data_IF_296287277458
#
_entry.id   IF_296287277458
#
_cell.length_a   1.000
_cell.length_b   1.000
_cell.length_c   1.000
_cell.angle_alpha   90.00
_cell.angle_beta   90.00
_cell.angle_gamma   90.00
#
_symmetry.space_group_name_H-M   'P 1'
#
loop_
_entity.id
_entity.type
_entity.pdbx_description
1 polymer ?
#
# COMPACT_ATOMS: atom_id res chain seq x y z
N UNK A 1 27.48 0.47 10.83
CA UNK A 1 26.03 0.99 10.72
C UNK A 1 25.28 -0.31 10.88
N UNK A 2 24.12 0.22 11.68
CA UNK A 2 22.70 -0.82 11.60
C UNK A 2 22.05 -1.30 10.49
N UNK A 3 22.26 -2.46 10.16
CA UNK A 3 21.14 -2.83 9.08
C UNK A 3 19.68 -2.27 9.47
N UNK A 4 19.71 -1.24 8.49
CA UNK A 4 17.77 -0.93 8.71
C UNK A 4 17.45 -2.27 8.54
N UNK A 5 17.40 -3.30 8.07
CA UNK A 5 16.12 -4.61 7.86
C UNK A 5 16.26 -5.23 9.41
N UNK A 6 16.99 -4.35 10.21
CA UNK A 6 16.77 -5.19 11.68
C UNK A 6 15.60 -4.67 12.57
N UNK A 7 15.18 -3.53 12.11
CA UNK A 7 13.94 -2.60 12.21
C UNK A 7 12.63 -3.20 11.56
N UNK A 8 12.75 -4.46 10.65
CA UNK A 8 11.60 -5.25 10.61
C UNK A 8 11.05 -6.20 10.84
N UNK A 9 9.61 -6.47 10.95
CA UNK A 9 9.16 -7.21 11.51
C UNK A 9 9.47 -9.19 11.05
N UNK A 10 9.29 -9.56 11.58
CA UNK A 10 9.75 -11.17 11.85
C UNK A 10 9.54 -11.65 10.27
N UNK A 11 8.58 -11.59 9.99
CA UNK A 11 8.26 -12.48 8.66
C UNK A 11 8.79 -11.69 7.57
N UNK A 12 8.78 -10.21 7.67
CA UNK A 12 9.66 -10.32 6.74
C UNK A 12 11.25 -10.50 6.60
N UNK A 13 11.98 -10.47 7.61
CA UNK A 13 13.47 -11.25 8.13
C UNK A 13 13.56 -12.25 7.70
N UNK A 14 12.49 -13.13 7.75
CA UNK A 14 12.17 -14.53 7.41
C UNK A 14 12.44 -14.44 6.19
N UNK A 15 11.19 -14.30 5.39
CA UNK A 15 11.64 -14.00 3.86
C UNK A 15 12.79 -13.14 3.04
N UNK A 16 13.45 -12.37 4.06
CA UNK A 16 14.79 -12.08 3.61
C UNK A 16 15.89 -13.12 3.46
N UNK A 17 15.67 -14.18 4.36
CA UNK A 17 16.84 -14.63 5.08
C UNK A 17 17.92 -14.61 4.94
N UNK A 18 18.88 -15.35 3.90
CA UNK A 18 20.44 -15.12 3.88
C UNK A 18 20.43 -14.21 2.80
N UNK A 19 19.07 -14.03 2.38
CA UNK A 19 19.33 -13.33 0.71
C UNK A 19 19.29 -11.32 0.86
N UNK A 20 20.37 -11.04 -0.39
CA UNK A 20 19.90 -9.89 -0.22
C UNK A 20 19.01 -9.33 -0.35
N UNK A 21 18.11 -7.62 -0.12
CA UNK A 21 16.87 -7.16 -0.52
C UNK A 21 17.66 -6.66 -1.68
N UNK A 22 16.58 -6.51 -3.13
CA UNK A 22 17.21 -5.25 -4.61
C UNK A 22 16.34 -4.60 -4.09
N UNK A 23 15.32 -5.18 -4.06
CA UNK A 23 13.97 -3.45 -4.48
C UNK A 23 13.61 -3.24 -2.80
N UNK A 24 13.07 -1.78 -2.63
CA UNK A 24 12.16 -1.68 -2.07
C UNK A 24 11.13 -0.61 -2.39
N UNK A 25 9.93 -1.29 -2.49
CA UNK A 25 8.38 -0.15 -3.08
C UNK A 25 8.05 0.74 -1.56
N UNK A 26 8.20 2.37 -1.83
CA UNK A 26 7.66 2.76 -1.03
C UNK A 26 6.66 3.33 -0.90
N UNK A 27 5.69 2.85 -0.17
CA UNK A 27 4.11 2.69 -0.85
C UNK A 27 3.52 3.62 0.30
N UNK A 28 2.60 4.44 -0.69
CA UNK A 28 1.34 5.13 0.47
C UNK A 28 -0.02 4.64 0.05
N UNK A 29 -1.04 4.92 0.23
CA UNK A 29 -2.47 4.84 0.06
C UNK A 29 -2.98 6.35 -0.44
N UNK A 30 -3.56 6.10 -1.50
CA UNK A 30 -4.21 7.46 -2.01
C UNK A 30 -5.67 7.45 -1.49
N UNK A 31 -6.43 8.78 -1.97
CA UNK A 31 -7.93 9.23 -1.55
C UNK A 31 -8.68 7.58 -2.04
N UNK A 32 -8.75 7.28 -3.09
CA UNK A 32 -9.36 5.84 -3.32
C UNK A 32 -8.80 4.58 -2.75
N UNK A 33 -7.96 4.94 -2.56
CA UNK A 33 -7.19 3.42 -1.38
C UNK A 33 -6.81 2.37 -1.94
N UNK A 34 -6.12 2.65 -3.56
CA UNK A 34 -5.02 2.15 -3.93
C UNK A 34 -3.79 2.56 -3.21
N UNK A 35 -2.80 1.27 -3.31
CA UNK A 35 -1.36 1.50 -2.88
C UNK A 35 -0.60 2.47 -4.24
N UNK A 36 -0.13 3.34 -3.98
CA UNK A 36 0.58 4.11 -4.80
C UNK A 36 1.93 4.68 -4.22
N UNK A 37 3.33 4.73 -4.93
CA UNK A 37 4.23 5.23 -4.69
C UNK A 37 5.64 5.24 -5.69
N UNK A 38 6.63 4.71 -5.24
CA UNK A 38 7.83 4.06 -5.79
C UNK A 38 8.31 3.21 -5.44
N UNK A 39 9.14 2.39 -6.22
CA UNK A 39 10.02 1.84 -6.27
C UNK A 39 11.29 1.49 -6.50
N UNK A 40 12.04 1.34 -5.65
CA UNK A 40 13.99 1.66 -5.88
C UNK A 40 14.90 0.97 -5.13
N UNK A 41 16.08 0.55 -5.42
CA UNK A 41 17.11 0.31 -5.14
C UNK A 41 17.38 -0.08 -3.30
N UNK A 42 17.53 -1.30 -2.85
CA UNK A 42 17.12 -1.38 -1.72
C UNK A 42 18.56 -0.57 -0.81
N UNK A 43 19.51 -0.86 -1.69
CA UNK A 43 21.22 -0.01 -0.91
C UNK A 43 20.93 1.34 -0.87
N UNK A 44 20.00 1.97 -2.23
CA UNK A 44 19.71 3.50 -2.00
C UNK A 44 18.77 3.68 -0.86
N UNK A 45 17.69 2.86 -0.72
CA UNK A 45 17.01 3.12 0.59
C UNK A 45 17.99 2.97 1.75
N UNK A 46 18.43 1.93 2.28
CA UNK A 46 19.07 1.66 3.39
C UNK A 46 20.26 2.98 4.08
N UNK A 47 20.44 4.12 2.70
CA UNK A 47 21.42 4.86 2.74
C UNK A 47 21.12 6.34 3.11
N UNK A 48 19.69 6.27 2.28
CA UNK A 48 18.78 7.55 2.22
C UNK A 48 17.90 8.22 3.32
N UNK A 49 18.27 9.33 3.97
CA UNK A 49 17.73 10.11 4.97
C UNK A 49 16.13 10.31 4.57
N UNK A 50 15.79 11.24 3.30
CA UNK A 50 14.94 10.89 2.59
C UNK A 50 14.37 10.59 1.86
N UNK A 51 13.10 10.42 1.31
CA UNK A 51 12.48 10.31 0.23
C UNK A 51 11.14 10.90 -0.02
N UNK A 52 10.93 11.31 -1.50
CA UNK A 52 10.49 12.40 -1.76
C UNK A 52 9.22 11.55 -2.95
N UNK A 53 7.70 12.53 -2.97
CA UNK A 53 6.89 12.14 -3.68
C UNK A 53 5.90 13.30 -4.01
N UNK A 54 5.64 13.59 -5.24
CA UNK A 54 4.70 15.18 -4.91
C UNK A 54 3.23 14.69 -5.10
N UNK A 55 2.93 15.36 -4.22
CA UNK A 55 1.84 15.70 -3.25
C UNK A 55 0.25 15.08 -4.59
N UNK A 56 0.56 15.30 -5.97
CA UNK A 56 -0.11 15.04 -6.79
C UNK A 56 -0.78 13.55 -6.76
N UNK A 57 -0.01 12.97 -6.43
CA UNK A 57 -0.52 11.54 -6.16
C UNK A 57 -1.91 11.25 -6.11
N UNK A 58 -2.49 12.24 -4.85
CA UNK A 58 -3.07 12.24 -4.08
C UNK A 58 -4.39 12.62 -4.82
N UNK A 59 -4.28 13.23 -5.65
CA UNK A 59 -5.68 13.60 -7.14
C UNK A 59 -5.72 13.01 -8.20
N UNK A 60 -4.52 11.50 -8.14
CA UNK A 60 -5.25 10.50 -8.76
C UNK A 60 -6.82 9.74 -9.02
N UNK A 61 -7.30 9.87 -10.01
CA UNK A 61 -8.37 8.92 -9.10
C UNK A 61 -7.71 7.81 -9.51
N UNK A 62 -9.24 7.17 -9.37
CA UNK A 62 -9.08 5.44 -9.74
C UNK A 62 -9.54 4.93 -11.27
N UNK A 63 -9.40 5.66 -11.96
CA UNK A 63 -9.94 5.91 -13.45
C UNK A 63 -8.13 6.18 -13.90
N UNK A 64 -7.56 6.65 -13.67
CA UNK A 64 -6.05 6.91 -13.77
C UNK A 64 -6.33 8.72 -14.32
N UNK A 65 -7.40 9.02 -14.55
CA UNK A 65 -6.71 11.11 -14.50
C UNK A 65 -6.50 10.83 -13.21
N UNK A 66 -7.11 12.56 -13.20
CA UNK A 66 -6.39 13.78 -12.27
C UNK A 66 -7.96 14.06 -11.72
N UNK A 67 -8.17 14.80 -10.88
CA UNK A 67 -9.29 15.04 -9.98
C UNK A 67 -8.77 16.73 -10.17
N UNK A 68 -9.73 17.43 -10.31
CA UNK A 68 -9.51 19.30 -10.38
C UNK A 68 -8.95 19.41 -9.29
N UNK A 69 -7.49 20.10 -9.30
CA UNK A 69 -7.16 20.83 -8.07
C UNK A 69 -8.30 21.55 -7.89
N UNK A 70 -8.09 21.49 -6.15
CA UNK A 70 -8.73 23.11 -5.29
C UNK A 70 -7.74 24.51 -5.23
N UNK A 71 -6.96 24.42 -5.90
CA UNK A 71 -5.92 25.35 -5.54
C UNK A 71 -5.86 25.86 -7.20
N UNK A 72 -6.18 27.36 -7.38
CA UNK A 72 -5.94 27.97 -8.29
C UNK A 72 -4.44 27.70 -9.34
N UNK A 73 -3.60 27.80 -8.73
CA UNK A 73 -2.26 27.84 -9.00
C UNK A 73 -1.35 26.12 -8.12
N UNK A 74 -1.32 24.69 -9.09
CA UNK A 74 -0.91 23.88 -8.05
C UNK A 74 0.45 23.58 -8.72
N UNK A 75 1.55 23.81 -7.42
CA UNK A 75 3.20 23.74 -8.11
C UNK A 75 3.46 22.67 -7.69
N UNK A 76 2.50 21.70 -7.78
CA UNK A 76 3.09 20.20 -7.14
C UNK A 76 4.05 20.14 -5.93
N UNK A 77 3.62 20.46 -5.40
CA UNK A 77 5.52 20.72 -4.07
C UNK A 77 5.11 19.27 -3.58
N UNK A 78 6.40 18.71 -3.94
CA UNK A 78 7.22 17.36 -3.08
C UNK A 78 6.44 16.87 -1.74
N UNK A 79 6.58 16.02 -1.08
CA UNK A 79 6.27 15.44 0.23
C UNK A 79 7.43 14.73 0.63
N UNK A 80 8.17 14.78 1.93
CA UNK A 80 8.58 13.48 2.65
C UNK A 80 7.65 12.84 3.04
N UNK A 81 8.55 11.48 2.40
CA UNK A 81 8.35 10.15 2.73
C UNK A 81 8.60 9.47 3.83
N UNK A 82 8.06 9.28 5.18
CA UNK A 82 8.76 8.71 5.97
C UNK A 82 8.40 7.13 5.74
N UNK A 83 9.22 6.27 6.14
CA UNK A 83 9.12 4.67 6.28
C UNK A 83 8.69 4.68 7.32
N UNK A 84 7.63 3.57 8.05
CA UNK A 84 7.37 3.04 8.78
C UNK A 84 7.69 1.55 8.99
N UNK A 85 9.09 1.26 9.33
CA UNK A 85 10.01 -0.31 9.20
C UNK A 85 8.68 -1.68 9.67
N UNK A 86 7.67 -0.97 10.23
CA UNK A 86 7.05 -2.09 11.30
C UNK A 86 5.97 -2.52 10.53
N UNK A 87 5.60 -2.01 9.14
CA UNK A 87 4.84 -2.19 8.22
C UNK A 87 5.44 -3.20 6.97
N UNK A 88 6.76 -3.35 6.91
CA UNK A 88 7.67 -4.04 6.21
C UNK A 88 6.77 -5.41 5.72
N UNK A 89 6.60 -5.70 4.11
CA UNK A 89 6.18 -6.79 3.81
C UNK A 89 6.91 -7.34 2.81
N UNK A 90 6.30 -8.74 2.35
CA UNK A 90 7.16 -9.40 1.01
C UNK A 90 6.26 -8.72 -0.10
N UNK A 91 6.81 -8.75 -1.42
CA UNK A 91 6.45 -8.51 -2.49
C UNK A 91 6.24 -9.80 -3.17
N UNK A 92 5.66 -10.83 -2.72
CA UNK A 92 6.51 -12.51 -3.20
C UNK A 92 6.19 -12.81 -4.79
N UNK A 93 5.87 -11.70 -5.11
CA UNK A 93 5.17 -11.82 -6.63
C UNK A 93 6.42 -11.64 -7.80
N UNK A 94 7.28 -10.46 -7.17
CA UNK A 94 8.17 -9.84 -7.89
C UNK A 94 9.44 -11.15 -8.64
N UNK A 95 9.99 -10.95 -9.39
CA UNK A 95 11.57 -11.92 -9.67
C UNK A 95 12.61 -11.67 -8.54
N UNK A 96 12.84 -10.19 -8.46
CA UNK A 96 13.89 -9.45 -6.83
C UNK A 96 12.78 -10.27 -6.00
N UNK A 97 14.13 -9.75 -4.85
CA UNK A 97 14.04 -9.99 -3.76
C UNK A 97 13.33 -8.49 -3.42
N UNK A 98 11.91 -8.25 -3.46
CA UNK A 98 11.43 -7.04 -2.95
C UNK A 98 10.32 -6.90 -1.60
N UNK A 99 10.95 -5.69 -0.85
CA UNK A 99 9.75 -5.67 0.26
C UNK A 99 8.91 -4.90 -0.19
N UNK A 100 7.95 -4.11 0.57
CA UNK A 100 6.93 -3.16 0.51
C UNK A 100 7.16 -2.40 1.61
N UNK A 101 7.48 -1.48 1.59
CA UNK A 101 7.24 -0.81 3.12
C UNK A 101 6.33 0.43 2.87
N UNK A 102 5.13 0.78 4.01
CA UNK A 102 4.29 2.09 4.08
C UNK A 102 5.00 3.42 4.56
N UNK A 103 4.75 4.35 4.34
CA UNK A 103 4.89 5.72 4.48
C UNK A 103 4.35 6.40 4.57
N UNK A 104 4.63 7.46 6.01
CA UNK A 104 4.05 8.33 6.07
C UNK A 104 4.15 9.42 5.37
N UNK A 105 3.15 10.69 4.76
CA UNK A 105 3.86 11.91 3.76
C UNK A 105 3.80 13.09 5.23
N UNK A 106 4.73 14.20 4.82
CA UNK A 106 5.04 14.85 5.55
C UNK A 106 5.07 16.34 4.61
N UNK A 107 5.00 17.66 4.97
CA UNK A 107 4.71 18.77 4.18
C UNK A 107 6.61 19.54 4.61
N UNK A 108 6.85 20.23 3.41
CA UNK A 108 8.17 20.16 3.86
C UNK A 108 8.39 21.47 5.01
N UNK A 109 7.64 21.62 5.97
CA UNK A 109 7.75 21.97 7.30
C UNK A 109 7.77 20.86 8.63
N UNK A 110 7.61 19.92 8.05
CA UNK A 110 7.71 18.72 8.95
C UNK A 110 6.21 18.19 9.45
N UNK A 111 5.38 18.58 8.90
CA UNK A 111 3.80 18.77 9.46
C UNK A 111 3.15 17.18 8.42
N UNK A 112 2.48 16.44 9.67
CA UNK A 112 2.02 15.42 8.82
C UNK A 112 0.42 16.25 7.71
N UNK A 113 0.53 15.86 6.16
CA UNK A 113 -0.10 16.02 5.31
C UNK A 113 -1.46 15.46 5.93
N UNK A 114 -2.31 16.49 6.16
CA UNK A 114 -3.09 16.57 6.32
C UNK A 114 -4.65 15.34 5.90
N UNK A 115 -4.19 15.35 4.64
CA UNK A 115 -5.43 14.48 3.07
C UNK A 115 -4.89 13.29 3.04
N UNK A 116 -3.52 12.58 3.37
CA UNK A 116 -2.99 11.79 3.62
C UNK A 116 -3.74 10.55 4.07
N UNK A 117 -4.64 9.47 4.02
CA UNK A 117 -5.50 8.97 4.25
C UNK A 117 -4.64 7.80 5.10
N UNK A 118 -3.49 7.60 5.80
CA UNK A 118 -2.57 7.14 6.51
C UNK A 118 -2.64 8.28 8.05
N UNK A 119 -2.29 9.42 7.65
CA UNK A 119 -2.23 10.19 8.46
C UNK A 119 -3.71 10.33 9.32
N UNK A 120 -4.52 10.91 8.54
CA UNK A 120 -5.88 11.02 9.01
C UNK A 120 -6.54 9.39 9.69
N UNK A 121 -5.82 8.46 9.48
CA UNK A 121 -6.20 7.29 10.51
C UNK A 121 -5.14 7.71 11.42
N UNK A 122 -4.30 8.10 11.57
CA UNK A 122 -3.67 8.14 12.94
C UNK A 122 -4.31 9.08 14.03
N UNK A 123 -4.80 10.19 13.13
CA UNK A 123 -5.40 11.28 14.02
C UNK A 123 -6.69 10.70 14.29
N UNK A 124 -7.55 9.75 13.90
CA UNK A 124 -8.77 9.31 14.14
C UNK A 124 -8.27 8.14 15.74
N UNK A 125 -7.24 7.29 15.33
CA UNK A 125 -6.75 6.78 16.25
C UNK A 125 -6.09 7.37 17.81
N UNK A 126 -5.47 8.43 17.46
CA UNK A 126 -5.15 9.62 18.17
C UNK A 126 -6.61 9.64 19.34
N UNK A 127 -7.50 10.11 19.25
CA UNK A 127 -8.80 10.68 19.33
C UNK A 127 -9.43 9.39 20.25
N UNK A 128 -9.06 8.45 19.13
CA UNK A 128 -9.41 7.27 20.52
C UNK A 128 -8.95 7.00 21.85
N UNK A 129 -7.19 7.16 21.79
CA UNK A 129 -6.71 6.87 22.79
C UNK A 129 -6.91 8.42 23.76
N UNK A 130 -7.27 8.98 23.17
CA UNK A 130 -7.38 10.52 24.48
C UNK A 130 -8.72 9.98 25.76
N UNK A 131 -9.49 8.98 24.67
CA UNK A 131 -11.03 8.42 25.74
C UNK A 131 -10.16 7.42 26.53
N UNK A 132 -9.17 7.02 26.55
CA UNK A 132 -8.57 6.26 26.97
C UNK A 132 -9.19 4.64 26.09
N UNK A 133 -9.90 4.96 25.12
CA UNK A 133 -9.94 3.71 24.09
C UNK A 133 -9.04 2.91 23.35
N UNK A 134 -9.28 1.69 23.22
CA UNK A 134 -8.30 0.95 22.14
C UNK A 134 -9.35 0.44 20.76
N UNK A 135 -9.29 1.22 19.66
CA UNK A 135 -9.90 1.02 18.77
C UNK A 135 -9.53 -0.38 18.02
N UNK A 136 -10.67 -1.43 17.53
CA UNK A 136 -10.31 -2.68 17.30
C UNK A 136 -11.00 -2.89 15.72
N UNK A 137 -10.52 -3.17 14.61
CA UNK A 137 -11.50 -3.48 13.28
C UNK A 137 -10.90 -4.49 13.06
N UNK A 138 -12.05 -5.65 12.76
CA UNK A 138 -11.66 -6.32 11.44
C UNK A 138 -12.57 -6.41 10.17
N UNK A 139 -11.80 -5.71 9.41
CA UNK A 139 -12.95 -6.07 7.97
C UNK A 139 -12.72 -7.69 7.62
N UNK A 140 -13.62 -7.42 6.86
CA UNK A 140 -13.72 -8.94 5.83
C UNK A 140 -14.08 -8.30 4.50
N UNK A 141 -12.67 -8.85 4.24
CA UNK A 141 -13.29 -8.86 2.24
C UNK A 141 -13.28 -9.80 1.81
N UNK A 142 -14.70 -9.30 0.68
CA UNK A 142 -14.97 -10.70 0.26
C UNK A 142 -14.08 -10.11 -1.15
N UNK A 143 -13.99 -11.71 -2.13
CA UNK A 143 -13.74 -11.54 -3.34
C UNK A 143 -13.94 -12.89 -4.33
N UNK A 144 -14.13 -12.30 -5.58
CA UNK A 144 -14.75 -13.29 -6.49
C UNK A 144 -13.19 -13.76 -7.65
N UNK A 145 -13.00 -15.17 -7.77
CA UNK A 145 -12.38 -15.47 -8.54
C UNK A 145 -13.48 -15.76 -9.89
N UNK A 146 -12.75 -15.47 -10.59
CA UNK A 146 -13.19 -15.14 -12.40
C UNK A 146 -12.29 -16.00 -13.41
N UNK A 147 -12.90 -16.59 -14.32
CA UNK A 147 -12.29 -17.50 -15.32
C UNK A 147 -11.41 -16.32 -15.83
N UNK A 148 -10.77 -16.18 -16.97
CA UNK A 148 -10.03 -15.25 -17.69
C UNK A 148 -11.09 -14.65 -18.76
N UNK A 149 -11.76 -13.44 -19.09
CA UNK A 149 -12.75 -12.94 -19.56
C UNK A 149 -11.80 -11.80 -20.53
N UNK A 150 -11.37 -12.09 -22.07
CA UNK A 150 -11.10 -11.30 -22.47
C UNK A 150 -11.56 -10.31 -23.83
N UNK A 151 -13.54 -11.14 -23.60
CA UNK A 151 -14.41 -9.72 -24.67
C UNK A 151 -14.79 -9.56 -23.14
N UNK A 152 -14.73 -7.96 -22.68
CA UNK A 152 -15.65 -7.40 -22.21
C UNK A 152 -17.11 -7.29 -22.46
N UNK A 153 -17.73 -7.53 -23.47
CA UNK A 153 -18.96 -7.74 -23.18
C UNK A 153 -19.44 -9.40 -23.40
N UNK A 154 -18.39 -10.19 -22.56
CA UNK A 154 -19.15 -11.33 -22.22
C UNK A 154 -19.18 -11.46 -20.50
N UNK A 155 -20.27 -12.17 -20.28
CA UNK A 155 -20.81 -12.45 -19.11
C UNK A 155 -18.82 -12.88 -17.85
N UNK A 156 -19.14 -12.59 -16.67
CA UNK A 156 -17.70 -12.88 -15.70
C UNK A 156 -18.51 -14.24 -15.31
N UNK A 157 -17.40 -15.22 -15.92
CA UNK A 157 -17.93 -16.63 -15.33
C UNK A 157 -16.81 -17.28 -14.55
N UNK A 158 -17.44 -18.41 -13.65
CA UNK A 158 -16.68 -18.81 -12.34
C UNK A 158 -15.34 -19.90 -13.13
N UNK A 159 -14.10 -19.78 -12.43
CA UNK A 159 -13.13 -20.15 -13.02
C UNK A 159 -13.14 -21.80 -12.81
N UNK A 160 -12.48 -22.54 -13.89
CA UNK A 160 -12.46 -24.11 -14.00
C UNK A 160 -12.03 -24.92 -12.97
N UNK A 161 -12.84 -25.42 -11.92
CA UNK A 161 -11.77 -25.99 -10.50
C UNK A 161 -10.96 -27.13 -11.01
N UNK A 162 -9.93 -27.61 -10.13
CA UNK A 162 -8.68 -28.69 -10.29
C UNK A 162 -9.74 -30.14 -10.73
N UNK A 163 -11.21 -29.81 -10.19
CA UNK A 163 -11.66 -31.28 -11.09
C UNK A 163 -12.23 -30.94 -12.00
N UNK A 164 -12.16 -30.28 -12.32
CA UNK A 164 -12.50 -30.01 -14.03
C UNK A 164 -13.88 -29.29 -13.90
N UNK A 165 -14.77 -29.04 -12.81
CA UNK A 165 -15.91 -28.43 -12.71
C UNK A 165 -16.01 -27.27 -12.54
N UNK A 166 -16.48 -26.52 -12.82
CA UNK A 166 -16.84 -24.61 -12.59
C UNK A 166 -17.94 -25.20 -11.00
N UNK A 167 -17.14 -24.38 -9.90
CA UNK A 167 -18.28 -24.11 -9.15
C UNK A 167 -20.16 -24.29 -9.06
N UNK A 168 -20.63 -24.57 -8.68
CA UNK A 168 -22.12 -24.20 -8.67
C UNK A 168 -22.91 -23.31 -7.90
N UNK A 169 -22.59 -21.98 -8.71
CA UNK A 169 -23.29 -21.08 -8.51
C UNK A 169 -22.48 -20.32 -6.69
N UNK A 170 -23.55 -19.11 -6.38
CA UNK A 170 -23.49 -18.21 -5.78
C UNK A 170 -23.82 -18.90 -3.67
N UNK A 171 -22.27 -19.52 -3.72
CA UNK A 171 -21.84 -20.05 -2.02
C UNK A 171 -21.43 -19.27 -1.24
N UNK A 172 -21.93 -18.37 -0.52
CA UNK A 172 -21.38 -17.28 0.21
C UNK A 172 -20.93 -17.74 1.86
N UNK A 173 -21.54 -18.82 2.11
CA UNK A 173 -21.53 -19.62 3.42
C UNK A 173 -21.20 -20.89 3.67
N UNK A 174 -20.73 -21.55 2.57
CA UNK A 174 -20.76 -22.77 2.23
C UNK A 174 -19.16 -23.10 2.52
N UNK A 175 -19.15 -24.00 3.32
CA UNK A 175 -17.71 -24.81 3.80
C UNK A 175 -17.68 -25.98 2.63
#
# INVERSE_FOLDING_TARGET
MSKWTDQLPEAAREYIGNRRVDEVECVVGDIAGVARGKAMPAAKFGKQTNYFLPNSIFLQTITGEWADNPFDAFTEPDMYMIPDFTTATAAPWTADVTLQVIHDAMDGQGNPVAYSPRNVLKRIVGLYQAQGWTPVVAPEMEFFLTAPNIDPNMPVEAPMGRSGRRAAGKQAYSL
#
